data_IF_676672034709
#
_entry.id   IF_676672034709
#
_cell.length_a   1.000
_cell.length_b   1.000
_cell.length_c   1.000
_cell.angle_alpha   90.00
_cell.angle_beta   90.00
_cell.angle_gamma   90.00
#
_symmetry.space_group_name_H-M   'P 1'
#
loop_
_entity.id
_entity.type
_entity.pdbx_description
1 polymer ?
#
# COMPACT_ATOMS: atom_id res chain seq x y z
N UNK A 1 24.73 3.60 -52.00
CA UNK A 1 23.05 3.46 -52.08
C UNK A 1 22.47 3.03 -50.30
N UNK A 2 22.56 4.36 -49.34
CA UNK A 2 22.92 3.54 -47.97
C UNK A 2 20.95 3.59 -47.44
N UNK A 3 20.61 2.70 -47.03
CA UNK A 3 19.34 2.50 -46.15
C UNK A 3 19.42 2.50 -44.97
N UNK A 4 18.57 3.76 -44.74
CA UNK A 4 18.22 3.86 -43.36
C UNK A 4 17.36 3.63 -42.93
N UNK A 5 17.41 2.78 -41.66
CA UNK A 5 16.05 1.85 -40.60
C UNK A 5 15.35 3.16 -40.12
N UNK A 6 13.81 3.29 -40.17
CA UNK A 6 12.49 4.50 -39.66
C UNK A 6 12.53 3.59 -38.69
N UNK A 7 12.97 4.10 -37.19
CA UNK A 7 12.24 3.54 -35.82
C UNK A 7 10.68 3.86 -35.89
N UNK A 8 10.02 3.34 -35.72
CA UNK A 8 8.52 3.28 -35.48
C UNK A 8 8.42 3.64 -33.83
N UNK A 9 8.26 4.39 -33.15
CA UNK A 9 7.83 5.11 -32.02
C UNK A 9 6.48 4.70 -31.47
N UNK A 10 5.96 3.43 -31.32
CA UNK A 10 4.63 3.34 -30.95
C UNK A 10 4.68 4.10 -29.36
N UNK A 11 3.67 4.88 -29.56
CA UNK A 11 3.23 6.33 -28.57
C UNK A 11 1.90 5.37 -27.91
N UNK A 12 2.22 4.37 -26.47
CA UNK A 12 1.81 4.05 -25.49
C UNK A 12 0.76 5.33 -25.41
N UNK A 13 -0.73 5.14 -25.39
CA UNK A 13 -1.50 5.74 -24.62
C UNK A 13 -1.20 6.34 -22.90
N UNK A 14 -0.83 7.31 -22.59
CA UNK A 14 -0.53 7.26 -20.77
C UNK A 14 -1.71 7.85 -20.59
N UNK A 15 -2.65 7.10 -19.64
CA UNK A 15 -3.68 7.70 -19.11
C UNK A 15 -3.00 8.11 -17.66
N UNK A 16 -3.59 9.31 -17.62
CA UNK A 16 -2.99 10.23 -16.46
C UNK A 16 -3.56 9.10 -15.51
N UNK A 17 -2.43 9.46 -14.27
CA UNK A 17 -3.07 8.61 -13.30
C UNK A 17 -4.01 9.46 -12.41
N UNK A 18 -4.65 8.42 -11.67
CA UNK A 18 -5.38 9.08 -11.07
C UNK A 18 -4.81 9.50 -9.66
N UNK A 19 -4.77 10.67 -8.93
CA UNK A 19 -3.93 11.33 -7.92
C UNK A 19 -4.68 10.78 -6.86
N UNK A 20 -3.69 9.95 -6.28
CA UNK A 20 -4.07 9.63 -4.87
C UNK A 20 -3.22 10.24 -3.97
N UNK A 21 -4.10 10.22 -2.51
CA UNK A 21 -3.06 11.01 -1.71
C UNK A 21 -3.05 9.90 -0.44
N UNK A 22 -2.05 9.53 0.12
CA UNK A 22 -1.55 8.31 1.50
C UNK A 22 -1.94 9.34 2.27
N UNK A 23 -2.13 8.68 3.18
CA UNK A 23 -1.65 9.27 4.92
C UNK A 23 -1.80 8.06 6.02
N UNK A 24 -0.92 7.78 6.99
CA UNK A 24 -0.91 7.33 8.05
C UNK A 24 -2.22 7.39 9.45
N UNK A 25 -2.53 6.96 10.17
CA UNK A 25 -3.74 6.88 10.76
C UNK A 25 -2.64 7.76 11.90
N UNK A 26 -3.16 8.83 12.36
CA UNK A 26 -2.26 9.05 14.21
C UNK A 26 -2.51 8.23 15.04
N UNK A 27 -3.24 7.52 15.74
CA UNK A 27 -3.78 6.52 16.88
C UNK A 27 -3.68 5.10 15.96
N UNK A 28 -3.37 4.23 17.12
CA UNK A 28 -3.53 2.93 16.79
C UNK A 28 -4.87 2.18 16.89
N UNK A 29 -5.00 1.32 16.22
CA UNK A 29 -6.84 0.53 15.59
C UNK A 29 -5.98 -1.03 16.65
N UNK A 30 -7.29 -1.79 17.11
CA UNK A 30 -6.72 -2.94 17.24
C UNK A 30 -7.90 -3.53 15.68
N UNK A 31 -6.70 -4.75 15.84
CA UNK A 31 -7.10 -5.56 14.36
C UNK A 31 -8.59 -5.83 14.57
N UNK A 32 -9.32 -6.12 15.18
CA UNK A 32 -11.29 -6.42 14.65
C UNK A 32 -11.77 -5.17 14.73
N UNK A 33 -11.11 -4.06 15.29
CA UNK A 33 -11.74 -2.14 14.64
C UNK A 33 -11.94 -1.87 13.22
N UNK A 34 -13.30 -1.08 13.32
CA UNK A 34 -13.84 -0.84 11.58
C UNK A 34 -12.53 0.11 10.79
N UNK A 35 -11.97 -0.22 10.75
CA UNK A 35 -10.55 0.42 10.15
C UNK A 35 -10.69 1.16 8.89
N UNK A 36 -11.94 1.13 7.73
CA UNK A 36 -12.21 1.68 6.77
C UNK A 36 -12.96 2.95 7.85
N UNK A 37 -13.66 2.77 8.99
CA UNK A 37 -14.19 3.86 9.41
C UNK A 37 -13.76 4.97 9.97
N UNK A 38 -12.15 4.11 10.57
CA UNK A 38 -11.04 5.00 10.99
C UNK A 38 -10.46 5.89 9.48
N UNK A 39 -10.07 5.11 8.20
CA UNK A 39 -9.89 6.22 7.47
C UNK A 39 -10.78 7.44 7.20
N UNK A 40 -11.97 6.62 7.15
CA UNK A 40 -13.14 8.14 6.86
C UNK A 40 -13.03 9.08 8.15
N UNK A 41 -12.66 8.75 9.03
CA UNK A 41 -12.62 9.90 10.38
C UNK A 41 -11.39 10.72 10.09
N UNK A 42 -10.18 10.30 9.67
CA UNK A 42 -8.99 10.94 9.96
C UNK A 42 -9.13 11.46 8.39
N UNK A 43 -9.31 11.16 7.28
CA UNK A 43 -8.79 11.47 5.76
C UNK A 43 -10.58 11.67 5.02
N UNK A 44 -11.27 12.13 5.50
CA UNK A 44 -12.78 12.18 5.23
C UNK A 44 -13.61 11.66 3.99
N UNK A 45 -14.99 11.59 3.96
CA UNK A 45 -15.76 9.89 3.92
C UNK A 45 -15.37 9.42 2.25
N UNK A 46 -14.11 10.31 1.50
CA UNK A 46 -13.72 9.20 0.22
C UNK A 46 -12.79 8.41 0.64
N UNK A 47 -12.04 8.58 1.54
CA UNK A 47 -11.09 7.32 2.15
C UNK A 47 -11.28 6.34 2.49
N UNK A 48 -10.57 5.44 2.50
CA UNK A 48 -10.29 3.87 2.51
C UNK A 48 -8.88 3.54 2.89
N UNK A 49 -8.94 1.79 3.66
CA UNK A 49 -7.47 1.16 4.02
C UNK A 49 -6.85 1.30 2.46
N UNK A 50 -5.58 1.46 2.53
CA UNK A 50 -4.57 1.38 1.26
C UNK A 50 -4.97 0.12 0.69
N UNK A 51 -5.32 -0.75 -0.03
CA UNK A 51 -4.95 -1.97 -0.69
C UNK A 51 -3.55 -2.44 -1.76
N UNK A 52 -2.94 -3.65 -0.74
CA UNK A 52 -1.70 -3.91 -1.48
C UNK A 52 -1.60 -4.19 -2.91
N UNK A 53 -2.73 -4.82 -3.54
CA UNK A 53 -2.60 -5.00 -5.14
C UNK A 53 -3.13 -3.82 -5.89
N UNK A 54 -4.05 -2.90 -5.46
CA UNK A 54 -4.76 -1.67 -6.22
C UNK A 54 -4.23 -0.62 -5.70
N UNK A 55 -2.85 -0.50 -4.74
CA UNK A 55 -2.36 0.83 -4.28
C UNK A 55 -0.80 0.65 -4.47
N UNK A 56 -0.66 -0.79 -4.21
CA UNK A 56 0.96 -0.96 -3.89
C UNK A 56 1.65 -1.48 -5.70
N UNK A 57 0.92 -2.96 -5.45
CA UNK A 57 1.58 -3.06 -7.09
C UNK A 57 1.14 -2.58 -8.76
N UNK A 58 -0.14 -1.64 -7.62
CA UNK A 58 -0.16 -0.77 -8.85
C UNK A 58 1.28 0.94 -9.37
N UNK A 59 1.68 0.58 -8.60
CA UNK A 59 2.94 1.68 -8.58
C UNK A 59 4.39 1.32 -9.23
N UNK A 60 5.25 2.18 -9.62
CA UNK A 60 6.43 1.80 -9.78
C UNK A 60 7.09 1.73 -8.58
N UNK A 61 8.10 0.65 -8.36
CA UNK A 61 8.87 0.36 -7.12
C UNK A 61 9.07 1.44 -6.62
N UNK A 62 9.99 1.96 -7.01
CA UNK A 62 10.84 3.51 -6.96
C UNK A 62 9.83 4.42 -6.39
N UNK A 63 8.53 4.67 -7.14
CA UNK A 63 7.25 5.53 -6.50
C UNK A 63 6.68 5.27 -5.27
N UNK A 64 6.48 3.74 -4.93
CA UNK A 64 6.28 3.71 -3.73
C UNK A 64 7.27 3.29 -2.63
N UNK A 65 8.55 2.99 -3.17
CA UNK A 65 9.30 3.65 -1.95
C UNK A 65 9.69 5.22 -1.40
N UNK A 66 9.59 5.76 -2.16
CA UNK A 66 9.24 7.14 -1.89
C UNK A 66 7.92 7.88 -1.57
N UNK A 67 7.39 7.63 -1.72
CA UNK A 67 6.03 7.38 -1.02
C UNK A 67 5.94 6.71 0.50
N UNK A 68 6.80 5.76 1.10
CA UNK A 68 6.80 5.10 1.88
C UNK A 68 7.74 6.13 2.97
N UNK A 69 8.94 6.55 2.29
CA UNK A 69 9.70 7.44 3.15
C UNK A 69 8.89 8.68 3.32
N UNK A 70 8.50 9.35 2.30
CA UNK A 70 7.42 10.89 2.12
C UNK A 70 6.35 10.49 3.41
N UNK A 71 6.17 9.16 3.90
CA UNK A 71 4.71 9.11 5.08
C UNK A 71 5.42 8.54 6.64
N UNK A 72 7.28 8.18 6.47
CA UNK A 72 7.88 7.98 7.61
C UNK A 72 8.12 6.69 7.62
N UNK A 73 7.58 5.95 6.82
CA UNK A 73 7.51 4.48 7.01
C UNK A 73 9.01 4.20 6.81
N UNK A 74 9.56 3.99 7.52
CA UNK A 74 11.27 3.47 7.76
C UNK A 74 11.05 2.61 8.04
N UNK A 75 12.85 1.48 7.30
CA UNK A 75 12.88 0.18 7.18
C UNK A 75 12.71 -0.58 8.54
N UNK A 76 11.71 -1.25 8.92
CA UNK A 76 12.34 -1.92 10.69
C UNK A 76 12.12 -3.21 10.53
N UNK A 77 12.19 -4.11 11.48
CA UNK A 77 11.64 -5.74 11.89
C UNK A 77 11.01 -6.02 12.69
N UNK A 78 9.62 -6.41 12.38
CA UNK A 78 8.91 -6.30 13.85
C UNK A 78 8.51 -5.06 14.37
N UNK A 79 8.68 -3.84 14.25
CA UNK A 79 8.36 -3.06 15.03
C UNK A 79 7.67 -1.91 14.44
N UNK A 80 7.78 -1.94 13.22
CA UNK A 80 6.21 -0.72 12.43
C UNK A 80 5.69 -1.57 11.58
N UNK A 81 4.41 -2.01 12.01
CA UNK A 81 3.52 -3.01 10.66
C UNK A 81 2.50 -2.04 10.85
N UNK A 82 1.34 -2.13 9.61
CA UNK A 82 0.61 -0.96 9.27
C UNK A 82 -0.57 -1.69 8.52
N UNK A 83 -1.94 -1.57 9.18
CA UNK A 83 -2.99 -2.29 7.87
C UNK A 83 -3.08 -1.67 6.88
N UNK A 84 -3.43 -2.73 6.48
CA UNK A 84 -4.01 -2.73 4.71
C UNK A 84 -4.58 -4.09 4.66
N UNK A 85 -5.74 -3.60 3.22
CA UNK A 85 -6.48 -5.02 2.91
C UNK A 85 -5.45 -5.77 1.59
N UNK A 86 -6.30 -6.65 1.12
CA UNK A 86 -5.41 -7.82 0.24
C UNK A 86 -6.53 -7.66 -0.68
N UNK A 87 -7.08 -6.73 -2.41
CA UNK A 87 -8.18 -7.32 -2.85
C UNK A 87 -9.40 -7.12 -2.17
N UNK A 88 -9.01 -5.97 -1.46
CA UNK A 88 -10.66 -5.21 -0.81
C UNK A 88 -10.47 -6.38 0.52
N UNK A 89 -9.79 -7.16 0.55
CA UNK A 89 -10.35 -7.61 1.81
C UNK A 89 -9.04 -7.75 3.32
N UNK A 90 -9.99 -7.50 4.26
CA UNK A 90 -9.23 -7.06 5.65
C UNK A 90 -8.72 -8.58 6.04
N UNK A 91 -9.39 -10.21 5.83
CA UNK A 91 -9.05 -10.66 7.17
C UNK A 91 -8.68 -11.87 5.45
N UNK A 92 -7.00 -12.44 6.05
CA UNK A 92 -6.70 -13.28 5.58
C UNK A 92 -7.71 -14.83 5.45
N UNK A 93 -8.01 -15.35 4.48
CA UNK A 93 -8.59 -16.17 4.20
C UNK A 93 -10.23 -16.18 5.12
N UNK A 94 -10.37 -17.41 6.04
CA UNK A 94 -11.18 -17.75 6.67
C UNK A 94 -10.51 -18.06 8.24
N UNK A 95 -9.83 -16.78 8.29
CA UNK A 95 -9.54 -16.59 9.65
C UNK A 95 -9.50 -15.27 10.34
N UNK A 96 -8.97 -15.28 11.34
CA UNK A 96 -9.22 -13.40 12.48
C UNK A 96 -8.15 -12.88 11.94
N UNK A 97 -7.07 -13.66 10.89
CA UNK A 97 -5.77 -12.30 10.84
C UNK A 97 -6.37 -11.29 9.94
N UNK A 98 -5.80 -10.10 10.21
CA UNK A 98 -5.98 -8.95 9.39
C UNK A 98 -4.36 -8.87 8.43
N UNK A 99 -4.57 -8.57 7.18
CA UNK A 99 -3.48 -7.94 6.97
C UNK A 99 -2.76 -6.73 7.14
N UNK A 100 -1.48 -6.78 7.14
CA UNK A 100 -0.59 -5.44 7.74
C UNK A 100 1.09 -5.64 6.72
N UNK A 101 1.44 -4.75 6.65
CA UNK A 101 2.80 -4.96 5.88
C UNK A 101 3.68 -3.91 7.11
N UNK A 102 5.03 -4.15 6.80
CA UNK A 102 5.91 -3.90 7.05
C UNK A 102 7.45 -3.73 5.91
N UNK A 103 7.64 -2.68 6.05
CA UNK A 103 8.55 -2.16 5.19
C UNK A 103 10.03 -2.78 6.07
N UNK A 104 10.58 -3.92 5.28
CA UNK A 104 11.75 -4.75 5.33
C UNK A 104 13.08 -4.50 4.47
N UNK A 105 12.92 -3.76 3.32
CA UNK A 105 14.08 -3.41 2.13
C UNK A 105 14.15 -4.87 1.76
N UNK A 106 12.97 -6.11 1.72
CA UNK A 106 12.98 -7.27 0.92
C UNK A 106 13.75 -8.63 1.82
N UNK A 107 14.20 -8.07 3.23
CA UNK A 107 14.44 -9.13 4.19
C UNK A 107 13.84 -9.20 5.15
N UNK A 108 12.24 -9.86 4.76
CA UNK A 108 11.55 -10.05 6.52
C UNK A 108 12.44 -11.07 7.27
N UNK A 109 11.86 -10.69 8.82
CA UNK A 109 11.88 -11.97 9.18
C UNK A 109 11.90 -12.93 9.83
N UNK A 110 12.77 -14.04 10.17
CA UNK A 110 11.86 -15.48 9.66
C UNK A 110 10.44 -16.15 10.44
N UNK A 111 10.76 -14.84 11.55
CA UNK A 111 9.17 -14.94 12.43
C UNK A 111 8.11 -13.94 11.76
N UNK A 112 8.50 -13.65 10.35
CA UNK A 112 7.37 -12.91 9.69
C UNK A 112 6.36 -13.83 8.68
N UNK A 113 5.06 -13.74 8.99
CA UNK A 113 4.57 -14.81 7.91
C UNK A 113 4.09 -13.89 6.49
N UNK A 114 5.18 -13.99 5.48
CA UNK A 114 5.28 -13.35 4.44
C UNK A 114 3.95 -13.81 3.32
N UNK A 115 3.18 -13.23 3.25
CA UNK A 115 1.97 -13.53 1.92
C UNK A 115 2.36 -13.01 0.41
N UNK A 116 3.41 -12.00 0.17
CA UNK A 116 3.62 -11.43 -0.71
C UNK A 116 4.76 -10.39 -0.46
N UNK A 117 5.68 -9.93 -1.35
CA UNK A 117 6.80 -9.18 -1.04
C UNK A 117 6.67 -8.20 -2.21
N UNK A 118 6.75 -6.38 -2.14
CA UNK A 118 6.90 -5.63 -3.39
C UNK A 118 7.60 -4.52 -3.40
N UNK A 119 8.25 -3.49 -4.23
CA UNK A 119 9.00 -2.67 -3.34
C UNK A 119 10.01 -2.44 -1.92
N UNK A 120 10.70 -3.83 -1.75
CA UNK A 120 11.22 -4.03 -0.47
C UNK A 120 9.85 -4.17 0.41
N UNK A 121 8.87 -4.20 0.71
CA UNK A 121 7.63 -4.15 1.59
C UNK A 121 7.17 -5.50 1.68
N UNK A 122 7.24 -6.11 2.87
CA UNK A 122 6.18 -7.84 2.69
C UNK A 122 5.08 -7.60 3.71
N UNK A 123 4.32 -8.31 2.83
CA UNK A 123 2.83 -8.10 2.97
C UNK A 123 2.62 -9.50 4.22
N UNK A 124 2.35 -9.41 5.38
CA UNK A 124 1.51 -10.07 6.81
C UNK A 124 0.21 -10.11 6.73
N UNK A 125 0.54 -11.06 7.95
CA UNK A 125 -1.40 -11.20 8.65
C UNK A 125 -0.86 -11.37 9.75
N UNK A 126 -1.43 -11.17 10.85
CA UNK A 126 -1.73 -11.22 12.25
C UNK A 126 -2.64 -11.16 12.92
N UNK A 127 -2.93 -11.45 14.21
CA UNK A 127 -4.29 -11.36 15.33
C UNK A 127 -3.55 -10.86 16.57
N UNK A 128 -4.61 -10.11 17.34
CA UNK A 128 -4.51 -9.96 18.80
C UNK A 128 -3.34 -8.73 18.49
N UNK A 129 -3.24 -7.61 17.66
CA UNK A 129 -2.39 -6.65 17.35
C UNK A 129 -3.09 -5.89 17.32
N UNK A 130 -2.64 -3.99 17.88
CA UNK A 130 -2.70 -3.08 17.57
C UNK A 130 -1.93 -2.38 16.95
N UNK A 131 -2.64 -1.55 15.71
CA UNK A 131 -1.24 -0.88 14.34
C UNK A 131 -2.09 0.67 14.18
N UNK A 132 -1.19 1.14 13.79
CA UNK A 132 -1.82 2.17 12.48
C UNK A 132 -2.24 1.71 11.27
N UNK A 133 -3.64 2.13 10.58
CA UNK A 133 -3.87 2.11 9.62
C UNK A 133 -3.40 3.02 7.98
N UNK A 134 -2.66 2.32 7.27
CA UNK A 134 -2.56 3.31 6.25
C UNK A 134 -3.76 3.55 5.36
N UNK A 135 -4.70 4.95 4.81
CA UNK A 135 -5.20 5.32 4.56
C UNK A 135 -5.35 5.89 3.04
N UNK A 136 -6.02 5.93 2.06
CA UNK A 136 -5.87 6.15 0.66
C UNK A 136 -7.22 7.12 0.10
N UNK A 137 -6.81 8.38 -0.38
CA UNK A 137 -8.03 9.08 -1.09
C UNK A 137 -7.73 9.13 -2.53
N UNK A 138 -8.90 9.45 -3.26
CA UNK A 138 -8.51 9.68 -4.81
C UNK A 138 -8.84 11.04 -4.71
N UNK A 139 -8.07 12.03 -5.18
CA UNK A 139 -7.82 13.19 -5.52
C UNK A 139 -8.75 13.48 -6.70
N UNK A 140 -10.06 12.86 -7.45
CA UNK A 140 -10.12 13.07 -8.45
C UNK A 140 -10.19 14.84 -8.74
N UNK A 141 -9.58 15.13 -9.72
CA UNK A 141 -9.98 16.49 -9.80
C UNK A 141 -11.10 16.68 -10.69
N UNK A 142 -11.97 17.61 -9.90
CA UNK A 142 -13.07 18.07 -10.20
C UNK A 142 -13.11 19.20 -11.21
N UNK A 143 -12.25 18.87 -12.93
CA UNK A 143 -12.84 19.64 -13.92
C UNK A 143 -14.63 19.79 -13.90
#
# INVERSE_FOLDING_TARGET
ITTTPSITTTTTPSISPILKEFTVSEDFFEETADHAAACIEYFGKDARVADWVYDFEAMEEDELKNLMKDLGILVSHNENSYFVTLEGKKLYRRTSRVYNFENHDGKPPTNWLVHRQYAGLSLGSWFDISLKVLCVKCVCNNT
#
